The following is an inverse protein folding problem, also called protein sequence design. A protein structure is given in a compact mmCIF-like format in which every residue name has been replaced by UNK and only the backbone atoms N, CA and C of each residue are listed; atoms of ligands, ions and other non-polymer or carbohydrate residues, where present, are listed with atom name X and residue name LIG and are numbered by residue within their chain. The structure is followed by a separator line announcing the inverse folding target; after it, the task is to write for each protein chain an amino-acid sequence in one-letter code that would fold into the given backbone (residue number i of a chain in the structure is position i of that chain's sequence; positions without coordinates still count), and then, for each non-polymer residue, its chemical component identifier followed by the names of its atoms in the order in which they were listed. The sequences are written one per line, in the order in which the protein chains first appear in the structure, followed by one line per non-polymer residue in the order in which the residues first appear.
data_IF_549675913822
#
_entry.id   IF_549675913822
#
_cell.length_a   1.000
_cell.length_b   1.000
_cell.length_c   1.000
_cell.angle_alpha   90.00
_cell.angle_beta   90.00
_cell.angle_gamma   90.00
#
_symmetry.space_group_name_H-M   'P 1'
#
loop_
_entity.id
_entity.type
_entity.pdbx_description
1 polymer ?
#
# COMPACT_ATOMS: atom_id res chain seq x y z
N UNK A 1 -5.09 10.40 20.13
CA UNK A 1 -5.95 11.14 19.02
C UNK A 1 -4.78 12.10 18.09
N UNK A 2 -4.59 11.76 17.08
CA UNK A 2 -4.17 12.42 16.30
C UNK A 2 -4.06 14.04 16.51
N UNK A 3 -3.51 14.70 16.47
CA UNK A 3 -3.09 16.09 16.29
C UNK A 3 -2.43 16.94 15.76
N UNK A 4 -2.62 18.21 14.92
CA UNK A 4 -1.46 18.91 14.58
C UNK A 4 -0.67 18.33 13.04
N UNK A 5 -1.13 17.23 12.48
CA UNK A 5 -0.84 16.84 11.44
C UNK A 5 -1.14 17.97 9.93
N UNK A 6 -0.11 18.20 9.33
CA UNK A 6 -0.47 18.67 7.90
C UNK A 6 0.70 17.75 7.06
N UNK A 7 0.30 17.40 5.96
CA UNK A 7 0.72 16.66 4.83
C UNK A 7 0.06 16.98 3.43
N UNK A 8 0.77 16.86 2.50
CA UNK A 8 0.57 17.47 1.32
C UNK A 8 1.35 15.97 0.46
N UNK A 9 0.51 15.31 -0.26
CA UNK A 9 1.22 14.00 -1.58
C UNK A 9 0.78 14.38 -2.94
N UNK A 10 2.03 14.71 -3.40
CA UNK A 10 1.70 15.43 -4.79
C UNK A 10 2.33 13.88 -6.11
N UNK A 11 2.15 13.92 -7.34
CA UNK A 11 1.84 13.06 -8.00
C UNK A 11 3.73 12.69 -8.12
N UNK A 12 3.75 11.03 -8.17
CA UNK A 12 5.37 10.95 -8.11
C UNK A 12 5.81 11.46 -7.16
N UNK A 13 5.71 11.76 -5.59
CA UNK A 13 6.09 11.13 -4.85
C UNK A 13 5.59 10.48 -3.68
N UNK A 14 6.53 9.82 -2.65
CA UNK A 14 6.34 8.94 -1.83
C UNK A 14 6.94 9.74 -0.42
N UNK A 15 5.48 9.89 0.28
CA UNK A 15 5.58 10.66 1.50
C UNK A 15 5.48 9.60 2.62
N UNK A 16 6.30 9.39 3.71
CA UNK A 16 6.45 8.29 4.77
C UNK A 16 6.34 8.98 5.92
N UNK A 17 5.14 8.32 6.56
CA UNK A 17 4.52 8.49 7.88
C UNK A 17 5.65 7.75 9.42
N UNK A 18 6.11 8.05 9.77
CA UNK A 18 6.50 7.44 10.79
C UNK A 18 6.37 7.32 12.22
N UNK A 19 6.73 6.48 13.28
CA UNK A 19 6.20 7.12 14.74
C UNK A 19 6.19 5.86 15.77
N UNK A 20 6.18 5.77 16.38
CA UNK A 20 5.90 4.66 17.96
C UNK A 20 4.61 4.24 17.42
N UNK A 21 4.35 2.97 17.97
CA UNK A 21 2.82 2.43 17.92
C UNK A 21 1.79 2.48 18.36
N UNK A 22 0.89 3.20 17.87
CA UNK A 22 -0.27 3.87 18.58
C UNK A 22 -0.15 5.31 18.41
N UNK A 23 0.97 5.98 17.43
CA UNK A 23 1.09 7.63 17.54
C UNK A 23 0.05 7.95 16.62
N UNK A 24 -1.16 6.57 15.93
CA UNK A 24 -2.23 7.45 15.12
C UNK A 24 -1.96 7.25 13.66
N UNK A 25 -0.55 6.70 13.42
CA UNK A 25 -0.30 6.95 11.61
C UNK A 25 -1.33 5.85 10.73
N UNK A 26 -1.84 4.84 11.04
CA UNK A 26 -3.13 4.56 10.62
C UNK A 26 -4.12 4.96 10.36
N UNK A 27 -4.51 5.86 11.57
CA UNK A 27 -5.85 6.25 11.63
C UNK A 27 -5.53 7.58 10.79
N UNK A 28 -4.04 8.35 10.41
CA UNK A 28 -4.05 9.56 9.55
C UNK A 28 -4.55 9.17 7.88
N UNK A 29 -3.86 7.49 7.66
CA UNK A 29 -4.23 6.97 6.59
C UNK A 29 -5.64 7.19 6.08
N UNK A 30 -6.59 6.76 7.44
CA UNK A 30 -7.25 6.42 7.39
C UNK A 30 -8.80 7.23 7.05
N UNK A 31 -7.98 8.28 7.75
CA UNK A 31 -8.68 9.77 7.59
C UNK A 31 -8.60 10.26 6.29
N UNK A 32 -7.40 10.51 5.76
CA UNK A 32 -6.54 10.71 4.62
C UNK A 32 -7.08 9.98 3.34
N UNK A 33 -8.02 8.78 3.41
CA UNK A 33 -8.55 7.81 2.64
C UNK A 33 -10.54 8.32 2.47
N UNK A 34 -10.68 9.01 3.82
CA UNK A 34 -11.83 9.33 3.98
C UNK A 34 -13.03 8.11 4.78
N UNK A 35 -12.44 7.29 5.39
CA UNK A 35 -12.94 6.08 6.08
C UNK A 35 -12.83 6.16 7.35
N UNK A 36 -12.63 7.74 8.12
CA UNK A 36 -13.01 8.44 9.02
C UNK A 36 -13.32 9.85 8.85
N UNK A 37 -14.48 10.51 9.24
CA UNK A 37 -15.04 11.59 8.83
C UNK A 37 -15.40 12.65 9.71
N UNK A 38 -15.39 11.98 10.88
CA UNK A 38 -15.59 12.79 12.47
C UNK A 38 -14.01 13.23 12.52
N UNK A 39 -13.67 15.06 12.09
CA UNK A 39 -12.09 15.14 12.37
C UNK A 39 -11.60 16.40 12.16
N UNK A 40 -11.91 16.76 12.99
CA UNK A 40 -11.43 18.52 13.87
C UNK A 40 -10.08 19.02 12.33
N UNK A 41 -10.27 19.51 11.34
CA UNK A 41 -9.46 19.61 10.21
C UNK A 41 -10.27 19.59 9.17
N UNK A 42 -8.70 19.48 7.74
CA UNK A 42 -9.15 19.39 6.61
C UNK A 42 -8.90 18.62 5.93
N UNK A 43 -9.52 17.63 5.07
CA UNK A 43 -8.95 16.68 4.43
C UNK A 43 -9.62 17.39 2.62
N UNK A 44 -8.02 17.82 1.87
CA UNK A 44 -8.64 17.84 0.57
C UNK A 44 -7.88 16.87 -0.44
N UNK A 45 -9.40 16.53 -0.87
CA UNK A 45 -8.94 14.99 -2.49
C UNK A 45 -8.51 15.77 -3.24
N UNK A 46 -7.76 15.72 -4.19
CA UNK A 46 -7.90 16.06 -5.94
C UNK A 46 -8.41 15.00 -6.74
N UNK A 47 -8.40 13.31 -6.23
CA UNK A 47 -8.47 12.52 -7.18
C UNK A 47 -9.81 11.25 -6.16
N UNK A 48 -10.46 10.38 -7.01
CA UNK A 48 -10.83 9.23 -6.62
C UNK A 48 -10.46 8.20 -6.60
N UNK A 49 -9.70 8.13 -7.80
CA UNK A 49 -8.68 6.92 -8.11
C UNK A 49 -7.44 6.84 -6.83
N UNK A 50 -8.30 5.87 -5.77
CA UNK A 50 -6.96 5.39 -4.80
C UNK A 50 -7.20 4.49 -4.36
N UNK A 51 -5.78 3.39 -4.28
CA UNK A 51 -5.28 2.40 -3.80
C UNK A 51 -5.21 2.02 -2.51
N UNK A 52 -5.42 1.30 -1.75
CA UNK A 52 -5.13 1.03 -0.57
C UNK A 52 -4.49 -0.43 -0.08
N UNK A 53 -3.38 -0.21 0.83
CA UNK A 53 -3.20 -1.53 1.36
C UNK A 53 -2.63 -1.74 3.01
N UNK A 54 -3.87 -2.32 3.44
CA UNK A 54 -4.22 -2.15 5.35
C UNK A 54 -3.14 -2.68 5.43
N UNK A 55 -2.93 -2.85 6.43
CA UNK A 55 -1.35 -3.48 7.49
C UNK A 55 -1.77 -4.70 7.41
N UNK A 56 -3.23 -5.18 8.14
CA UNK A 56 -4.07 -6.30 8.08
C UNK A 56 -5.03 -7.00 7.19
N UNK A 57 -5.09 -7.59 6.78
CA UNK A 57 -6.41 -8.48 6.13
C UNK A 57 -6.62 -9.97 6.66
N UNK A 58 -8.15 -9.47 7.23
CA UNK A 58 -8.67 -11.14 7.42
C UNK A 58 -9.37 -11.85 6.16
N UNK A 59 -8.45 -13.15 5.84
CA UNK A 59 -8.46 -14.00 4.94
C UNK A 59 -9.07 -15.15 5.72
N UNK A 60 -9.84 -16.15 5.26
CA UNK A 60 -10.15 -17.03 5.48
C UNK A 60 -9.31 -18.13 4.97
N UNK A 61 -7.86 -18.37 5.33
CA UNK A 61 -7.12 -19.32 4.78
C UNK A 61 -7.31 -20.92 4.55
N UNK A 62 -8.17 -21.45 4.96
CA UNK A 62 -9.19 -22.69 4.61
C UNK A 62 -9.23 -22.69 2.78
N UNK A 63 -10.14 -20.77 2.92
CA UNK A 63 -10.70 -21.55 1.52
C UNK A 63 -9.97 -21.36 0.31
N UNK A 64 -9.54 -22.11 -0.81
CA UNK A 64 -8.83 -22.38 -2.06
C UNK A 64 -9.24 -21.14 -2.68
N UNK A 65 -8.80 -19.73 -1.96
CA UNK A 65 -9.06 -19.05 -3.55
C UNK A 65 -7.53 -18.65 -4.11
N UNK A 66 -7.48 -18.60 -5.46
CA UNK A 66 -6.35 -18.46 -6.47
C UNK A 66 -6.05 -16.28 -6.05
N UNK A 67 -4.63 -16.44 -6.57
CA UNK A 67 -4.34 -15.02 -6.99
C UNK A 67 -5.48 -14.60 -7.77
N UNK A 68 -5.75 -15.18 -8.62
CA UNK A 68 -6.49 -14.47 -9.86
C UNK A 68 -8.16 -13.94 -9.44
N UNK A 69 -8.56 -15.11 -8.84
CA UNK A 69 -9.32 -15.14 -7.87
C UNK A 69 -9.32 -14.12 -6.90
N UNK A 70 -8.75 -14.02 -6.30
CA UNK A 70 -8.35 -12.18 -5.41
C UNK A 70 -8.29 -11.04 -5.70
N UNK A 71 -7.65 -11.03 -7.41
CA UNK A 71 -7.92 -9.90 -7.46
C UNK A 71 -8.79 -9.50 -7.81
N UNK A 72 -10.31 -10.65 -8.15
CA UNK A 72 -11.53 -10.34 -8.91
C UNK A 72 -12.65 -9.99 -7.74
N UNK A 73 -12.18 -10.36 -6.09
CA UNK A 73 -12.71 -10.51 -5.08
C UNK A 73 -14.10 -9.11 -4.73
N UNK A 74 -13.84 -8.31 -5.34
CA UNK A 74 -14.19 -6.88 -4.99
C UNK A 74 -14.41 -5.68 -6.26
N UNK A 75 -13.48 -6.23 -7.53
CA UNK A 75 -13.76 -5.28 -8.73
C UNK A 75 -13.56 -6.48 -9.79
N UNK A 76 -14.40 -6.11 -10.59
CA UNK A 76 -14.32 -6.23 -12.14
C UNK A 76 -12.97 -6.14 -12.52
N UNK A 77 -11.88 -6.66 -12.83
CA UNK A 77 -10.89 -6.59 -13.67
C UNK A 77 -10.69 -6.75 -14.76
N UNK A 78 -9.85 -6.26 -15.81
CA UNK A 78 -10.22 -7.13 -16.85
C UNK A 78 -8.71 -8.11 -16.96
N UNK A 79 -8.60 -8.78 -17.56
CA UNK A 79 -6.99 -9.79 -17.41
C UNK A 79 -6.10 -9.27 -18.17
N UNK A 80 -6.16 -7.84 -18.51
CA UNK A 80 -5.01 -6.96 -19.01
C UNK A 80 -4.71 -6.41 -17.88
N UNK A 81 -5.51 -6.06 -17.26
CA UNK A 81 -5.35 -5.23 -15.54
C UNK A 81 -4.71 -5.89 -14.82
N UNK A 82 -5.70 -7.43 -14.78
CA UNK A 82 -4.69 -8.23 -13.88
C UNK A 82 -3.45 -8.81 -14.33
N UNK A 83 -2.86 -8.72 -15.35
CA UNK A 83 -1.51 -9.12 -15.51
C UNK A 83 -0.59 -8.12 -15.79
N UNK A 84 -1.53 -6.69 -16.03
CA UNK A 84 -0.24 -5.77 -16.07
C UNK A 84 -0.09 -5.83 -14.62
N UNK A 85 -0.78 -5.31 -13.79
CA UNK A 85 -0.41 -5.25 -12.09
C UNK A 85 0.32 -6.50 -11.60
N UNK A 86 0.34 -7.67 -11.95
CA UNK A 86 1.18 -8.92 -11.54
C UNK A 86 2.42 -8.61 -11.92
N UNK A 87 2.32 -8.61 -13.49
CA UNK A 87 3.78 -8.04 -13.89
C UNK A 87 4.54 -7.30 -13.07
N UNK A 88 3.93 -5.46 -12.88
CA UNK A 88 4.90 -4.67 -12.55
C UNK A 88 5.17 -4.87 -10.97
N UNK A 89 4.51 -5.61 -10.41
CA UNK A 89 5.10 -6.39 -9.11
C UNK A 89 5.60 -7.43 -9.07
N UNK A 90 6.18 -8.37 -10.41
CA UNK A 90 6.90 -9.23 -10.32
C UNK A 90 6.40 -10.63 -10.31
N UNK A 91 5.02 -10.83 -9.86
CA UNK A 91 4.39 -11.96 -9.15
C UNK A 91 2.72 -12.91 -10.24
N UNK A 92 3.06 -12.19 -11.77
CA UNK A 92 2.21 -12.91 -12.47
C UNK A 92 2.42 -14.27 -12.64
N UNK A 93 3.48 -14.79 -12.13
CA UNK A 93 3.82 -16.31 -12.46
C UNK A 93 2.90 -17.36 -11.30
N UNK A 94 2.22 -16.31 -10.38
CA UNK A 94 1.82 -16.78 -9.34
C UNK A 94 -0.03 -16.62 -9.82
N UNK A 95 -0.14 -15.97 -10.70
CA UNK A 95 -1.82 -16.06 -10.94
C UNK A 95 -2.57 -16.88 -10.71
N UNK A 96 -2.48 -18.64 -11.34
CA UNK A 96 -3.24 -19.43 -10.38
C UNK A 96 -2.83 -20.76 -9.59
N UNK A 97 -1.85 -19.92 -8.45
CA UNK A 97 -1.33 -20.28 -7.18
C UNK A 97 -2.20 -19.69 -6.18
N UNK A 98 -2.87 -21.12 -5.39
CA UNK A 98 -3.24 -20.63 -3.85
C UNK A 98 -2.66 -19.68 -2.98
N UNK A 99 -3.54 -18.68 -2.06
CA UNK A 99 -3.27 -17.48 -1.71
C UNK A 99 -2.26 -18.20 -0.57
N UNK A 100 -2.80 -19.64 -0.14
CA UNK A 100 -2.52 -20.34 1.08
C UNK A 100 -0.96 -20.76 1.18
N UNK A 101 -0.64 -20.96 -0.51
CA UNK A 101 0.53 -21.37 -0.24
C UNK A 101 1.45 -20.22 -1.16
N UNK A 102 1.25 -19.20 -0.86
CA UNK A 102 2.52 -17.56 -1.03
C UNK A 102 3.43 -17.54 0.49
N UNK A 103 4.43 -17.26 -0.04
CA UNK A 103 5.58 -16.56 1.00
C UNK A 103 4.48 -15.19 1.29
N UNK A 104 5.44 -14.52 2.99
CA UNK A 104 4.68 -13.22 2.83
C UNK A 104 4.66 -12.14 2.11
N UNK A 105 6.04 -12.16 1.85
CA UNK A 105 6.54 -11.34 0.51
C UNK A 105 5.86 -11.26 -0.69
N UNK A 106 5.43 -12.39 -1.29
CA UNK A 106 4.81 -13.16 -2.75
C UNK A 106 3.62 -12.28 -2.21
N UNK A 107 2.76 -12.55 -1.15
CA UNK A 107 1.25 -12.06 -0.68
C UNK A 107 1.13 -10.54 -0.83
N UNK A 108 2.44 -9.69 0.04
CA UNK A 108 2.84 -8.55 -0.18
C UNK A 108 2.74 -7.84 -1.62
N UNK A 109 3.13 -8.25 -2.64
CA UNK A 109 3.10 -8.10 -3.97
C UNK A 109 1.80 -8.58 -4.68
N UNK A 110 1.02 -9.15 -4.13
CA UNK A 110 -0.15 -9.75 -4.43
C UNK A 110 -1.05 -8.60 -3.82
N UNK A 111 -0.96 -7.87 -2.95
CA UNK A 111 -2.18 -6.85 -2.16
C UNK A 111 -1.88 -6.00 -2.95
N UNK A 112 -0.06 -5.20 -3.21
CA UNK A 112 0.09 -4.14 -3.68
C UNK A 112 -0.73 -4.40 -5.25
N UNK A 113 -0.04 -5.01 -5.93
CA UNK A 113 -0.49 -5.48 -7.10
C UNK A 113 -2.25 -5.22 -7.42
N UNK A 114 -3.13 -6.22 -6.88
CA UNK A 114 -4.63 -5.21 -6.67
C UNK A 114 -4.89 -4.09 -6.03
N UNK A 115 -4.05 -3.14 -5.50
CA UNK A 115 -4.18 -1.75 -5.09
C UNK A 115 -3.69 -1.18 -6.69
N UNK A 116 -2.78 -1.25 -7.24
CA UNK A 116 -2.45 -0.75 -8.42
C UNK A 116 -3.48 -0.94 -9.52
N UNK A 117 -4.27 -2.36 -9.70
CA UNK A 117 -4.98 -2.61 -10.84
C UNK A 117 -5.67 -1.98 -11.86
N UNK A 118 -5.93 -0.54 -11.29
CA UNK A 118 -6.77 0.50 -11.49
C UNK A 118 -6.37 1.71 -11.88
N UNK A 119 -4.58 2.12 -11.57
CA UNK A 119 -3.61 2.77 -12.12
C UNK A 119 -4.59 3.93 -11.40
N UNK A 120 -4.07 4.05 -9.38
CA UNK A 120 -4.22 4.82 -9.19
C UNK A 120 -3.48 5.83 -8.77
N UNK A 121 -4.10 7.14 -8.46
CA UNK A 121 -3.18 8.38 -8.74
C UNK A 121 -2.67 9.06 -7.21
N UNK A 122 -3.53 7.91 -6.26
CA UNK A 122 -2.81 8.09 -4.94
C UNK A 122 -3.02 6.50 -4.20
N UNK A 123 -1.93 6.20 -3.66
CA UNK A 123 -1.59 4.81 -3.35
C UNK A 123 -1.32 4.76 -1.94
N UNK A 124 -1.91 3.80 -1.27
CA UNK A 124 -1.67 4.70 0.34
C UNK A 124 -1.30 2.62 0.85
N UNK A 125 0.15 2.84 1.58
CA UNK A 125 0.65 1.71 1.87
C UNK A 125 1.00 1.66 3.73
N UNK A 126 0.25 0.71 3.80
CA UNK A 126 0.07 0.36 5.69
C UNK A 126 0.69 -0.64 6.19
N UNK A 127 2.11 0.27 6.64
CA UNK A 127 3.12 -1.42 6.80
C UNK A 127 2.91 -2.35 6.18
N UNK A 128 3.57 -2.25 4.59
CA UNK A 128 3.71 -3.49 3.47
C UNK A 128 4.49 -4.25 3.85
N UNK A 129 5.82 -4.05 4.93
CA UNK A 129 6.63 -5.10 4.75
C UNK A 129 6.31 -5.85 5.82
N UNK A 130 5.43 -5.75 6.92
CA UNK A 130 5.13 -6.52 7.97
C UNK A 130 5.08 -8.12 7.80
N UNK A 131 5.70 -8.50 8.04
CA UNK A 131 6.07 -10.41 8.02
C UNK A 131 6.82 -10.45 6.50
N UNK A 132 7.68 -9.73 6.25
CA UNK A 132 8.74 -10.06 5.13
C UNK A 132 10.05 -9.68 5.60
N UNK A 133 10.64 -10.80 4.98
CA UNK A 133 12.49 -10.81 5.61
C UNK A 133 13.28 -9.94 5.08
N UNK A 134 14.28 -9.52 5.76
CA UNK A 134 14.93 -8.61 5.35
C UNK A 134 15.57 -7.82 4.16
N UNK A 135 15.57 -9.31 3.11
CA UNK A 135 16.06 -8.65 1.74
C UNK A 135 14.82 -9.24 0.53
N UNK A 136 13.84 -9.34 1.16
CA UNK A 136 12.12 -9.28 0.55
C UNK A 136 12.05 -7.40 0.88
N UNK A 137 12.15 -7.18 2.13
CA UNK A 137 11.75 -5.70 2.83
C UNK A 137 12.29 -4.43 1.73
N UNK A 138 13.79 -4.56 1.45
CA UNK A 138 14.44 -4.17 0.26
C UNK A 138 13.81 -3.89 -1.19
N UNK A 139 13.68 -5.02 -1.42
CA UNK A 139 13.17 -5.21 -3.08
C UNK A 139 11.75 -4.61 -3.09
N UNK A 140 11.40 -4.56 -1.56
CA UNK A 140 9.35 -4.47 -1.67
C UNK A 140 9.68 -2.99 -1.80
N UNK A 141 10.52 -2.01 -1.24
CA UNK A 141 10.74 -0.68 -1.43
C UNK A 141 11.21 -0.11 -2.80
N UNK A 142 12.00 -0.38 -2.88
CA UNK A 142 12.63 -0.57 -4.71
C UNK A 142 11.58 -0.50 -5.20
N UNK A 143 10.25 -1.72 -4.92
CA UNK A 143 9.45 -2.19 -5.66
C UNK A 143 8.46 -0.37 -5.73
N UNK A 144 8.37 -0.18 -4.59
CA UNK A 144 7.10 0.91 -4.38
C UNK A 144 7.65 2.15 -5.27
N UNK A 145 8.88 2.48 -4.73
CA UNK A 145 9.61 3.86 -6.22
C UNK A 145 9.17 3.75 -7.39
N UNK A 146 9.59 2.11 -7.91
CA UNK A 146 9.15 1.69 -9.43
C UNK A 146 7.71 1.76 -9.56
N UNK A 147 6.58 1.77 -8.57
CA UNK A 147 5.16 1.80 -9.09
C UNK A 147 4.91 3.25 -9.08
N UNK A 148 5.43 4.11 -7.89
CA UNK A 148 5.75 5.78 -8.19
C UNK A 148 5.93 5.98 -9.33
N UNK A 149 7.21 5.74 -10.08
CA UNK A 149 7.61 6.31 -11.17
C UNK A 149 6.74 6.04 -12.89
N UNK A 150 6.77 4.69 -12.53
CA UNK A 150 6.04 4.20 -13.52
C UNK A 150 4.79 4.29 -13.55
N UNK A 151 3.52 4.71 -12.61
CA UNK A 151 2.11 4.90 -12.42
C UNK A 151 2.12 6.40 -12.33
N UNK A 152 3.43 7.23 -12.24
CA UNK A 152 3.05 8.79 -11.72
C UNK A 152 2.10 8.90 -10.74
N UNK A 153 1.99 7.81 -9.49
CA UNK A 153 1.32 8.31 -8.61
C UNK A 153 1.56 8.73 -7.20
N UNK A 154 1.02 9.16 -6.42
CA UNK A 154 1.59 9.91 -4.92
C UNK A 154 1.45 8.54 -4.29
N UNK A 155 2.53 8.30 -2.99
CA UNK A 155 2.35 7.05 -2.46
C UNK A 155 2.54 7.98 -0.84
N UNK A 156 1.16 7.14 -0.18
CA UNK A 156 1.61 7.38 1.21
C UNK A 156 1.78 6.22 1.82
N UNK A 157 2.77 5.79 2.59
CA UNK A 157 3.79 5.13 2.98
C UNK A 157 3.29 5.33 4.71
N UNK A 158 3.18 4.03 5.34
CA UNK A 158 3.73 4.03 7.00
C UNK A 158 4.40 3.14 6.98
N UNK A 159 5.17 3.22 7.96
CA UNK A 159 6.42 2.48 8.55
C UNK A 159 6.89 2.76 9.74
N UNK A 160 7.56 1.42 10.63
CA UNK A 160 8.10 1.94 11.72
C UNK A 160 9.79 2.27 11.47
N UNK A 161 10.24 1.61 10.23
CA UNK A 161 11.15 1.70 10.32
C UNK A 161 12.44 2.54 9.45
N UNK A 162 13.22 3.36 10.46
CA UNK A 162 13.53 4.39 9.61
C UNK A 162 14.60 4.23 8.54
N UNK A 163 15.40 3.00 8.75
CA UNK A 163 16.78 2.85 7.72
C UNK A 163 16.21 2.70 6.32
N UNK A 164 15.24 2.08 6.20
CA UNK A 164 14.83 1.34 4.80
C UNK A 164 14.14 2.65 4.45
N UNK A 165 13.17 3.26 4.96
CA UNK A 165 12.55 4.49 4.13
C UNK A 165 13.35 5.54 4.05
N UNK A 166 14.36 6.22 4.71
CA UNK A 166 15.61 6.78 4.20
C UNK A 166 15.89 6.46 2.89
N UNK A 167 16.07 5.64 2.23
CA UNK A 167 16.27 5.77 1.00
C UNK A 167 15.60 5.52 -0.26
N UNK A 168 14.08 5.54 0.06
CA UNK A 168 13.27 5.42 -0.86
C UNK A 168 11.84 6.27 -0.56
N UNK A 169 12.01 7.16 0.06
CA UNK A 169 10.74 8.65 0.41
C UNK A 169 11.32 9.76 0.27
N UNK A 170 10.46 11.04 -0.39
CA UNK A 170 10.97 12.23 -0.46
C UNK A 170 10.89 13.08 0.57
N UNK A 171 9.61 12.77 1.46
CA UNK A 171 9.00 13.54 2.36
C UNK A 171 8.69 12.53 3.97
N UNK A 172 8.90 12.64 5.17
CA UNK A 172 9.37 11.95 6.23
C UNK A 172 8.17 12.84 7.33
N UNK A 173 7.39 12.63 7.31
CA UNK A 173 6.29 13.12 8.68
C UNK A 173 6.31 12.20 9.51
N UNK A 174 7.00 12.53 10.98
CA UNK A 174 7.33 11.97 12.30
C UNK A 174 5.87 12.69 13.26
N UNK A 175 5.23 11.49 13.11
CA UNK A 175 4.31 11.44 14.34
C UNK A 175 4.35 10.87 15.74
N UNK A 176 4.72 12.01 16.97
CA UNK A 176 5.13 12.31 17.92
C UNK A 176 3.67 11.46 18.73
N UNK A 177 3.65 10.26 19.57
CA UNK A 177 2.16 10.15 20.56
C UNK A 177 2.24 11.47 21.55
#
# INVERSE_FOLDING_TARGET
LVQGVSLEIKKGQIVTLIGPNGSGKSTTAKIALGIYKNIDGRVQKFTKKVGYVPQKISIDWTLPIRVIDFMNLTENLTEDQIDISLNLTGVNHLKNKSLSNLSGGEFQRVLIARAISKEPELLVLDEPVQGVDFKGEIALYELIKKISEKLDCGILLISHDLHVVMSATDFVVCLNG
#
